data_IF_749899749789
#
_entry.id   IF_749899749789
#
_cell.length_a   1.000
_cell.length_b   1.000
_cell.length_c   1.000
_cell.angle_alpha   90.00
_cell.angle_beta   90.00
_cell.angle_gamma   90.00
#
_symmetry.space_group_name_H-M   'P 1'
#
loop_
_entity.id
_entity.type
_entity.pdbx_description
1 polymer ?
#
# COMPACT_ATOMS: atom_id res chain seq x y z
N UNK A 1 28.43 40.87 39.61
CA UNK A 1 27.74 41.38 39.06
C UNK A 1 27.99 42.38 37.58
N UNK A 2 27.38 41.71 36.46
CA UNK A 2 26.19 41.25 35.67
C UNK A 2 26.64 41.46 34.18
N UNK A 3 25.96 39.67 33.80
CA UNK A 3 26.03 39.93 32.31
C UNK A 3 26.36 40.54 31.15
N UNK A 4 26.75 40.27 29.88
CA UNK A 4 25.79 40.08 28.47
C UNK A 4 26.91 39.44 27.58
N UNK A 5 26.81 38.00 27.19
CA UNK A 5 27.09 37.61 26.41
C UNK A 5 25.57 37.79 25.07
N UNK A 6 26.16 38.40 23.99
CA UNK A 6 25.12 38.75 22.57
C UNK A 6 25.20 37.58 21.73
N UNK A 7 24.49 36.65 21.88
CA UNK A 7 23.89 36.26 20.84
C UNK A 7 23.55 36.32 19.71
N UNK A 8 24.30 35.97 18.91
CA UNK A 8 24.68 36.60 17.64
C UNK A 8 22.86 35.53 16.80
N UNK A 9 21.97 35.68 16.90
CA UNK A 9 20.71 35.10 16.26
C UNK A 9 21.36 34.02 14.71
N UNK A 10 21.32 33.70 14.83
CA UNK A 10 22.10 33.12 13.39
C UNK A 10 20.70 32.25 13.09
N UNK A 11 19.70 33.06 12.29
CA UNK A 11 18.56 32.83 11.82
C UNK A 11 18.60 31.92 10.44
N UNK A 12 19.13 30.39 11.09
CA UNK A 12 18.87 29.27 10.18
C UNK A 12 18.00 28.82 9.41
N UNK A 13 17.34 29.27 8.40
CA UNK A 13 16.60 28.91 7.54
C UNK A 13 16.72 27.36 7.02
N UNK A 14 15.72 26.52 8.17
CA UNK A 14 15.83 25.18 7.91
C UNK A 14 15.30 24.83 7.00
N UNK A 15 15.28 24.68 6.11
CA UNK A 15 14.45 24.73 4.74
C UNK A 15 13.26 23.23 4.95
N UNK A 16 12.18 23.92 4.82
CA UNK A 16 10.89 22.76 4.96
C UNK A 16 10.87 21.80 3.47
N UNK A 17 11.80 20.60 3.92
CA UNK A 17 11.70 19.53 3.06
C UNK A 17 10.62 19.25 3.03
N UNK A 18 9.52 19.39 1.99
CA UNK A 18 8.55 18.29 2.18
C UNK A 18 8.98 16.59 2.47
N UNK A 19 9.05 16.02 3.24
CA UNK A 19 9.05 14.51 2.89
C UNK A 19 7.73 13.79 2.40
N UNK A 20 8.42 13.45 0.99
CA UNK A 20 7.60 12.54 0.63
C UNK A 20 7.56 11.61 1.13
N UNK A 21 6.14 11.22 1.72
CA UNK A 21 5.94 9.65 2.65
C UNK A 21 5.59 9.08 1.18
N UNK A 22 6.74 8.31 0.09
CA UNK A 22 6.33 6.93 0.12
C UNK A 22 5.20 5.79 0.59
N UNK A 23 4.17 5.39 0.21
CA UNK A 23 3.68 3.98 0.67
C UNK A 23 4.31 3.07 0.01
N UNK A 24 5.55 3.08 0.01
CA UNK A 24 6.57 1.99 -0.83
C UNK A 24 6.50 0.46 0.07
N UNK A 25 5.57 -0.73 -0.57
CA UNK A 25 5.56 -2.11 0.16
C UNK A 25 6.95 -2.57 0.27
N UNK A 26 6.48 -2.86 1.56
CA UNK A 26 8.02 -3.89 2.61
C UNK A 26 7.71 -5.14 2.77
N UNK A 27 8.69 -5.33 2.23
CA UNK A 27 8.47 -6.92 2.11
C UNK A 27 9.51 -7.72 1.94
N UNK A 28 9.96 -8.61 2.95
CA UNK A 28 11.40 -9.45 3.07
C UNK A 28 11.00 -10.21 1.84
N UNK A 29 12.21 -9.93 0.68
CA UNK A 29 12.15 -10.69 -0.38
C UNK A 29 12.53 -11.87 -0.70
N UNK A 30 13.19 -12.21 0.12
CA UNK A 30 14.06 -13.14 1.18
C UNK A 30 12.77 -14.54 1.42
N UNK A 31 11.57 -13.99 1.54
CA UNK A 31 10.28 -15.13 1.51
C UNK A 31 9.64 -15.04 0.23
N UNK A 32 9.93 -14.32 -0.84
CA UNK A 32 9.41 -14.70 -1.91
C UNK A 32 10.13 -15.35 -3.00
N UNK A 33 11.16 -16.01 -2.48
CA UNK A 33 12.32 -16.39 -3.91
C UNK A 33 11.29 -17.73 -4.67
N UNK A 34 11.48 -17.35 -5.84
CA UNK A 34 10.53 -18.34 -7.14
C UNK A 34 9.60 -17.44 -7.12
N UNK A 35 8.89 -15.99 -6.31
CA UNK A 35 7.97 -15.91 -7.00
C UNK A 35 8.18 -14.56 -7.76
N UNK A 36 7.47 -14.19 -8.80
CA UNK A 36 6.94 -13.39 -10.16
C UNK A 36 6.15 -12.21 -9.86
N UNK A 37 6.73 -11.10 -10.29
CA UNK A 37 5.58 -10.12 -10.54
C UNK A 37 4.83 -10.22 -11.71
N UNK A 38 3.77 -10.75 -10.90
CA UNK A 38 2.26 -11.06 -11.91
C UNK A 38 1.87 -9.30 -12.56
N UNK A 39 1.66 -8.65 -11.62
CA UNK A 39 0.90 -7.19 -12.67
C UNK A 39 1.74 -5.99 -11.08
N UNK A 40 1.78 -4.70 -11.71
CA UNK A 40 1.99 -3.87 -11.03
C UNK A 40 0.56 -2.78 -11.46
N UNK A 41 -0.25 -1.80 -10.77
CA UNK A 41 -1.34 -1.19 -10.84
C UNK A 41 -1.61 -0.42 -9.38
N UNK A 42 -2.91 0.15 -9.57
CA UNK A 42 -3.38 1.49 -8.30
C UNK A 42 -4.68 0.56 -8.46
N UNK A 43 -4.76 0.44 -6.92
CA UNK A 43 -6.48 0.05 -6.42
C UNK A 43 -7.41 1.11 -6.43
N UNK A 44 -8.26 0.53 -7.31
CA UNK A 44 -9.25 1.72 -7.74
C UNK A 44 -10.76 1.98 -7.21
N UNK A 45 -10.69 0.67 -6.41
CA UNK A 45 -11.90 0.85 -5.20
C UNK A 45 -12.00 -0.47 -4.75
N UNK A 46 -13.12 -1.18 -4.81
CA UNK A 46 -13.35 -2.38 -3.81
C UNK A 46 -14.87 -3.17 -4.20
N UNK A 47 -16.09 -4.11 -4.02
CA UNK A 47 -17.07 -5.02 -4.25
C UNK A 47 -16.84 -5.51 -3.42
N UNK A 48 -17.85 -5.20 -1.97
CA UNK A 48 -17.97 -6.56 -0.69
C UNK A 48 -19.40 -7.75 -1.46
N UNK A 49 -19.12 -8.69 -0.73
CA UNK A 49 -20.28 -9.97 -1.32
C UNK A 49 -21.46 -9.61 -1.21
N UNK A 50 -22.01 -8.89 -0.45
CA UNK A 50 -23.54 -7.72 -0.55
C UNK A 50 -23.49 -6.95 -1.62
N UNK A 51 -22.43 -6.50 -2.50
CA UNK A 51 -22.58 -5.77 -3.40
C UNK A 51 -22.10 -4.46 -3.11
N UNK A 52 -22.11 -3.98 -2.18
CA UNK A 52 -21.22 -2.60 -1.69
C UNK A 52 -20.34 -2.67 -2.40
N UNK A 53 -20.07 -1.05 -2.83
CA UNK A 53 -18.64 -0.35 -3.48
C UNK A 53 -18.42 0.76 -2.88
N UNK A 54 -16.96 0.74 -2.73
CA UNK A 54 -16.45 1.73 -2.39
C UNK A 54 -15.15 1.86 -3.57
N UNK A 55 -14.77 3.53 -3.59
CA UNK A 55 -13.32 3.60 -4.32
C UNK A 55 -12.30 3.89 -3.35
N UNK A 56 -12.27 4.07 -2.08
CA UNK A 56 -11.28 3.68 -1.33
C UNK A 56 -10.62 2.44 -1.00
N UNK A 57 -9.78 1.88 0.07
CA UNK A 57 -9.51 1.14 -0.15
C UNK A 57 -9.81 0.53 1.60
N UNK A 58 -10.34 -0.09 1.72
CA UNK A 58 -10.69 0.03 3.51
C UNK A 58 -10.20 -1.79 3.73
N UNK A 59 -8.75 -2.67 3.21
CA UNK A 59 -8.47 -3.85 3.86
C UNK A 59 -9.06 -4.85 3.11
N UNK A 60 -8.69 -5.68 3.46
CA UNK A 60 -9.28 -7.33 2.59
C UNK A 60 -10.33 -7.51 3.91
N UNK A 61 -11.29 -8.27 3.51
CA UNK A 61 -12.47 -9.17 4.32
C UNK A 61 -12.89 -10.58 3.39
N UNK A 62 -12.65 -11.62 3.88
CA UNK A 62 -12.90 -13.07 2.85
C UNK A 62 -13.52 -12.48 1.22
N UNK A 63 -13.59 -12.68 -0.03
CA UNK A 63 -14.60 -12.85 -0.74
C UNK A 63 -14.56 -11.31 -1.53
N UNK A 64 -14.08 -10.56 -0.57
CA UNK A 64 -14.23 -9.17 -0.94
C UNK A 64 -12.73 -8.99 -2.60
N UNK A 65 -13.73 -8.65 -3.12
CA UNK A 65 -12.88 -8.12 -4.96
C UNK A 65 -12.23 -6.53 -4.71
N UNK A 66 -10.99 -6.79 -4.95
CA UNK A 66 -10.15 -5.24 -5.60
C UNK A 66 -10.14 -5.25 -6.21
N UNK A 67 -10.11 -3.77 -7.00
CA UNK A 67 -10.59 -3.54 -8.00
C UNK A 67 -8.95 -2.79 -8.82
N UNK A 68 -8.20 -3.47 -9.87
CA UNK A 68 -7.69 -2.55 -10.22
C UNK A 68 -7.21 -1.93 -11.93
N UNK A 69 -6.43 -0.75 -11.93
CA UNK A 69 -6.29 -0.13 -13.31
C UNK A 69 -7.63 0.01 -14.16
N UNK A 70 -9.30 0.04 -12.71
CA UNK A 70 -10.42 -0.17 -13.64
C UNK A 70 -10.79 -1.55 -14.68
N UNK A 71 -9.52 -2.13 -14.85
CA UNK A 71 -9.97 -3.28 -16.04
C UNK A 71 -9.35 -5.24 -15.54
N UNK A 72 -8.86 -5.05 -14.15
CA UNK A 72 -8.59 -5.96 -12.83
C UNK A 72 -8.93 -6.23 -11.76
N UNK A 73 -9.26 -7.71 -11.17
CA UNK A 73 -9.46 -7.67 -10.18
C UNK A 73 -9.63 -9.28 -9.45
N UNK A 74 -8.63 -8.57 -8.05
CA UNK A 74 -8.46 -9.90 -7.49
C UNK A 74 -9.08 -10.47 -6.41
N UNK A 75 -9.14 -11.31 -5.55
CA UNK A 75 -10.17 -11.56 -4.61
C UNK A 75 -9.15 -11.96 -3.14
N UNK A 76 -9.62 -11.20 -2.63
CA UNK A 76 -9.20 -11.06 -0.84
C UNK A 76 -9.07 -12.69 -0.27
N UNK A 77 -7.95 -13.37 -0.22
CA UNK A 77 -8.28 -14.60 0.76
C UNK A 77 -7.82 -14.70 2.39
N UNK A 78 -7.76 -13.50 2.79
CA UNK A 78 -7.49 -13.70 3.83
C UNK A 78 -8.20 -12.40 4.95
N UNK A 79 -8.26 -11.71 5.99
CA UNK A 79 -8.45 -10.70 6.66
C UNK A 79 -7.41 -9.96 6.68
N UNK A 80 -7.31 -9.00 6.94
CA UNK A 80 -6.34 -7.31 6.46
C UNK A 80 -7.07 -6.16 6.67
N UNK A 81 -6.74 -5.46 8.19
CA UNK A 81 -7.30 -3.86 8.34
C UNK A 81 -6.52 -3.16 7.50
N UNK A 82 -6.79 -2.57 6.79
CA UNK A 82 -6.06 -1.42 6.05
C UNK A 82 -7.02 0.22 5.90
N UNK A 83 -6.64 1.58 5.44
CA UNK A 83 -7.44 2.36 4.49
C UNK A 83 -6.11 3.19 4.11
N UNK A 84 -6.71 3.33 2.64
CA UNK A 84 -5.43 4.12 1.63
C UNK A 84 -6.68 4.58 0.80
N UNK A 85 -6.19 5.49 -0.10
CA UNK A 85 -7.08 6.52 -0.67
C UNK A 85 -6.22 6.18 -2.08
N UNK A 86 -6.74 4.95 -3.00
CA UNK A 86 -6.08 4.61 -4.13
C UNK A 86 -4.37 4.12 -4.38
N UNK A 87 -4.34 3.31 -3.26
CA UNK A 87 -2.36 2.91 -3.30
C UNK A 87 -2.05 2.05 -4.03
N UNK A 88 -1.02 2.26 -4.67
CA UNK A 88 -0.18 0.89 -5.62
C UNK A 88 -0.42 -0.25 -4.80
N UNK A 89 -0.61 -1.32 -5.88
CA UNK A 89 -0.65 -2.82 -5.64
C UNK A 89 0.74 -3.15 -6.63
N UNK A 90 1.27 -4.07 -5.98
CA UNK A 90 2.00 -5.04 -6.62
C UNK A 90 1.53 -6.58 -6.09
N UNK A 91 1.41 -7.28 -7.39
CA UNK A 91 0.69 -8.74 -7.09
C UNK A 91 2.12 -9.92 -7.74
N UNK A 92 2.60 -10.01 -6.79
CA UNK A 92 3.41 -11.08 -6.94
C UNK A 92 2.66 -12.76 -7.27
N UNK A 93 3.06 -13.63 -7.99
CA UNK A 93 2.59 -15.11 -8.19
C UNK A 93 3.85 -16.11 -8.21
N UNK A 94 3.31 -17.34 -7.27
CA UNK A 94 4.04 -18.48 -7.34
C UNK A 94 3.04 -20.10 -7.84
N UNK A 95 3.10 -20.42 -9.02
CA UNK A 95 2.02 -21.87 -9.39
C UNK A 95 0.87 -20.84 -8.63
N UNK A 96 0.54 -21.70 -7.90
CA UNK A 96 -0.93 -21.39 -8.12
C UNK A 96 -1.49 -20.37 -6.75
N UNK A 97 -0.52 -19.81 -6.07
CA UNK A 97 -0.55 -19.16 -4.77
C UNK A 97 -0.07 -17.31 -5.40
N UNK A 98 -0.73 -16.66 -4.96
CA UNK A 98 -0.44 -15.40 -5.27
C UNK A 98 -0.77 -14.55 -4.11
N UNK A 99 0.14 -13.38 -4.07
CA UNK A 99 -0.36 -11.96 -3.10
C UNK A 99 0.00 -11.21 -3.68
N UNK A 100 -0.47 -9.75 -2.75
CA UNK A 100 -0.80 -8.16 -3.18
C UNK A 100 -0.20 -7.74 -1.92
N UNK A 101 0.55 -7.05 -2.17
CA UNK A 101 1.14 -5.76 -1.87
C UNK A 101 0.32 -4.40 -1.73
N UNK A 102 0.16 -3.70 -0.90
CA UNK A 102 -1.04 -2.53 -0.75
C UNK A 102 -0.93 -2.19 0.37
N UNK A 103 -0.77 -0.86 0.37
CA UNK A 103 -0.16 0.00 1.63
C UNK A 103 0.65 -0.63 2.49
N UNK A 104 1.71 -1.08 2.32
CA UNK A 104 3.11 -1.51 2.84
C UNK A 104 2.39 -2.91 3.83
N UNK A 105 1.26 -3.50 3.19
CA UNK A 105 0.59 -4.86 3.61
C UNK A 105 0.61 -6.05 2.79
N UNK A 106 1.24 -6.48 2.75
CA UNK A 106 1.27 -7.69 1.56
C UNK A 106 0.37 -8.92 2.22
N UNK A 107 -0.83 -9.23 1.45
CA UNK A 107 -2.41 -10.36 2.11
C UNK A 107 -2.24 -10.82 0.30
N UNK A 108 -2.89 -12.22 1.07
CA UNK A 108 -2.76 -13.13 0.63
C UNK A 108 -4.54 -13.04 -0.31
N UNK A 109 -4.31 -13.43 -1.74
CA UNK A 109 -5.38 -13.13 -2.40
C UNK A 109 -5.53 -14.44 -4.13
N UNK A 110 -6.45 -14.27 -4.73
CA UNK A 110 -6.80 -14.94 -5.88
C UNK A 110 -6.87 -13.91 -7.06
N UNK A 111 -6.37 -14.29 -8.59
CA UNK A 111 -6.24 -13.93 -9.43
C UNK A 111 -7.60 -14.77 -9.98
N UNK A 112 -8.46 -13.48 -10.61
CA UNK A 112 -9.33 -13.91 -11.67
C UNK A 112 -9.55 -13.70 -13.29
N UNK A 113 -8.22 -13.73 -13.98
CA UNK A 113 -7.97 -13.38 -15.08
C UNK A 113 -6.94 -14.41 -15.78
#
# INVERSE_FOLDING_TARGET
MTRAFKIVKGFILAGFMPLIANADCDMDVADYVGWTIAHKGTVTGYVDSDGSRDDNFHGCTYDRIILIDDDKAVTCDEYNYGYAYRPDIVILKRNWDAVACIDDEVIDIKIEW
#
